data_IF_700753545008
#
_entry.id   IF_700753545008
#
_cell.length_a   1.000
_cell.length_b   1.000
_cell.length_c   1.000
_cell.angle_alpha   90.00
_cell.angle_beta   90.00
_cell.angle_gamma   90.00
#
_symmetry.space_group_name_H-M   'P 1'
#
loop_
_entity.id
_entity.type
_entity.pdbx_description
1 polymer ?
#
# COMPACT_ATOMS: atom_id res chain seq x y z
N UNK A 1 -13.04 -9.45 7.97
CA UNK A 1 -12.60 -8.48 7.97
C UNK A 1 -13.78 -7.89 6.24
N UNK A 2 -13.89 -6.69 5.96
CA UNK A 2 -14.85 -6.52 4.60
C UNK A 2 -13.80 -6.02 3.87
N UNK A 3 -13.83 -6.43 2.43
CA UNK A 3 -12.61 -5.60 1.68
C UNK A 3 -13.35 -4.84 0.85
N UNK A 4 -12.71 -3.92 0.30
CA UNK A 4 -12.78 -3.16 -0.90
C UNK A 4 -13.94 -3.05 -1.92
N UNK A 5 -13.98 -4.51 -1.96
CA UNK A 5 -14.77 -4.92 -3.05
C UNK A 5 -16.43 -5.90 -2.49
N UNK A 6 -16.12 -6.22 -1.34
CA UNK A 6 -17.23 -6.30 -0.38
C UNK A 6 -18.48 -4.94 -0.28
N UNK A 7 -17.46 -3.63 0.03
CA UNK A 7 -17.81 -2.64 -0.11
C UNK A 7 -18.44 -1.61 -0.80
N UNK A 8 -18.18 -1.66 -2.22
CA UNK A 8 -18.31 -1.38 -3.60
C UNK A 8 -19.78 -2.48 -3.50
N UNK A 9 -19.93 -3.33 -3.65
CA UNK A 9 -20.74 -4.21 -3.89
C UNK A 9 -22.24 -3.32 -3.26
N UNK A 10 -22.15 -3.03 -1.71
CA UNK A 10 -23.52 -2.91 -1.69
C UNK A 10 -23.42 -1.00 -1.37
N UNK A 11 -22.89 -0.08 -2.64
CA UNK A 11 -22.69 1.22 -2.33
C UNK A 11 -23.71 1.16 -3.83
N UNK A 12 -24.19 2.23 -4.54
CA UNK A 12 -25.08 2.45 -5.10
C UNK A 12 -24.49 2.31 -6.58
N UNK A 13 -25.13 2.85 -7.94
CA UNK A 13 -25.02 2.25 -9.17
C UNK A 13 -23.05 3.00 -9.61
N UNK A 14 -23.00 4.44 -9.00
CA UNK A 14 -21.81 5.10 -9.12
C UNK A 14 -20.34 3.67 -8.78
N UNK A 15 -20.81 3.38 -7.65
CA UNK A 15 -19.40 2.43 -7.05
C UNK A 15 -19.61 0.92 -7.70
N UNK A 16 -20.74 0.67 -8.66
CA UNK A 16 -20.84 -0.52 -8.86
C UNK A 16 -20.08 -0.21 -10.38
N UNK A 17 -19.92 0.96 -11.05
CA UNK A 17 -19.33 0.99 -12.22
C UNK A 17 -17.46 0.78 -11.84
N UNK A 18 -17.11 1.06 -10.64
CA UNK A 18 -16.12 1.33 -10.00
C UNK A 18 -15.47 -0.25 -9.75
N UNK A 19 -16.57 -0.98 -9.09
CA UNK A 19 -16.25 -2.36 -8.93
C UNK A 19 -16.05 -2.96 -10.78
N UNK A 20 -16.26 -3.09 -11.38
CA UNK A 20 -16.20 -3.56 -12.80
C UNK A 20 -14.93 -2.96 -13.12
N UNK A 21 -15.00 -1.91 -12.93
CA UNK A 21 -13.37 -1.51 -12.86
C UNK A 21 -12.07 -2.51 -12.55
N UNK A 22 -12.54 -2.46 -11.54
CA UNK A 22 -11.48 -3.29 -10.67
C UNK A 22 -11.30 -4.35 -10.93
N UNK A 23 -12.63 -5.14 -10.84
CA UNK A 23 -12.08 -7.03 -11.29
C UNK A 23 -11.68 -6.66 -12.24
N UNK A 24 -11.96 -6.34 -13.59
CA UNK A 24 -11.16 -6.18 -14.98
C UNK A 24 -9.58 -5.74 -14.57
N UNK A 25 -9.21 -5.16 -13.41
CA UNK A 25 -7.68 -4.08 -13.25
C UNK A 25 -7.42 -4.57 -12.15
N UNK A 26 -8.19 -6.23 -11.85
CA UNK A 26 -7.69 -6.78 -10.37
C UNK A 26 -6.14 -6.88 -10.18
N UNK A 27 -5.23 -6.86 -11.04
CA UNK A 27 -3.60 -7.51 -11.23
C UNK A 27 -2.86 -6.24 -11.21
N UNK A 28 -3.16 -5.40 -11.17
CA UNK A 28 -2.57 -4.09 -10.86
C UNK A 28 -2.43 -3.23 -9.56
N UNK A 29 -3.17 -3.76 -8.36
CA UNK A 29 -3.16 -3.40 -6.69
C UNK A 29 -3.47 -4.22 -6.15
N UNK A 30 -2.96 -5.52 -5.85
CA UNK A 30 -3.63 -6.39 -4.82
C UNK A 30 -3.67 -6.24 -3.84
N UNK A 31 -2.96 -4.96 -3.14
CA UNK A 31 -2.84 -4.64 -1.51
C UNK A 31 -4.21 -3.45 -1.81
N UNK A 32 -5.01 -2.93 -2.92
CA UNK A 32 -6.26 -2.42 -2.16
C UNK A 32 -7.22 -3.33 -2.52
N UNK A 33 -6.79 -4.29 -3.18
CA UNK A 33 -8.22 -5.89 -3.00
C UNK A 33 -7.95 -6.52 -1.62
N UNK A 34 -6.50 -6.77 -1.17
CA UNK A 34 -6.52 -7.52 -0.67
C UNK A 34 -6.84 -6.71 1.03
N UNK A 35 -6.46 -5.72 1.56
CA UNK A 35 -6.37 -5.04 2.67
C UNK A 35 -7.92 -4.80 3.50
N UNK A 36 -8.18 -5.23 4.38
CA UNK A 36 -9.38 -4.92 5.03
C UNK A 36 -9.81 -3.18 4.73
N UNK A 37 -10.94 -2.87 5.00
CA UNK A 37 -11.79 -1.66 5.02
C UNK A 37 -12.57 -1.69 5.78
N UNK A 38 -12.22 -0.47 6.67
CA UNK A 38 -13.05 -0.11 7.45
C UNK A 38 -13.73 1.37 7.55
N UNK A 39 -15.18 1.14 7.30
CA UNK A 39 -16.17 2.22 7.16
C UNK A 39 -16.35 3.55 8.18
N UNK A 40 -15.97 4.88 7.88
CA UNK A 40 -16.07 5.85 9.52
C UNK A 40 -17.64 6.27 8.98
N UNK A 41 -18.43 7.33 9.75
CA UNK A 41 -18.87 8.08 10.11
C UNK A 41 -18.20 9.63 10.19
N UNK A 42 -18.11 9.70 9.05
CA UNK A 42 -17.04 11.02 8.64
C UNK A 42 -15.61 10.95 8.29
N UNK A 43 -14.33 12.30 8.29
CA UNK A 43 -13.64 12.18 7.74
C UNK A 43 -12.47 11.57 8.71
N UNK A 44 -12.79 11.55 9.60
CA UNK A 44 -11.37 11.17 10.46
C UNK A 44 -12.19 10.56 11.98
N UNK A 45 -11.55 9.57 12.60
CA UNK A 45 -12.08 9.01 13.94
C UNK A 45 -10.96 8.84 14.62
N UNK A 46 -11.25 8.66 15.75
CA UNK A 46 -9.62 8.75 17.21
C UNK A 46 -9.96 7.40 17.72
N UNK A 47 -8.32 7.04 17.70
CA UNK A 47 -7.85 5.68 18.37
C UNK A 47 -6.89 5.89 19.61
N UNK A 48 -7.92 5.02 20.44
CA UNK A 48 -7.28 5.33 21.86
C UNK A 48 -6.01 3.57 21.99
N UNK A 49 -4.73 4.13 21.52
CA UNK A 49 -3.82 2.83 21.59
C UNK A 49 -3.08 2.88 23.37
N UNK A 50 -3.19 1.37 23.65
CA UNK A 50 -2.23 1.34 24.89
C UNK A 50 -0.92 1.50 24.65
N UNK A 51 -0.45 2.27 25.29
CA UNK A 51 0.95 3.04 25.25
C UNK A 51 1.83 2.07 26.10
N UNK A 52 1.46 1.83 27.29
CA UNK A 52 2.06 0.85 28.40
C UNK A 52 1.32 0.54 29.21
N UNK A 53 1.31 -0.48 29.68
CA UNK A 53 0.37 -1.95 30.42
C UNK A 53 1.27 -1.46 31.91
N UNK A 54 0.62 -1.36 32.93
CA UNK A 54 1.27 -1.13 34.51
C UNK A 54 2.09 -2.79 34.84
N UNK A 55 3.12 -2.71 35.22
CA UNK A 55 3.86 -3.65 35.97
C UNK A 55 3.34 -4.36 37.38
N UNK A 56 2.65 -5.34 37.38
CA UNK A 56 1.99 -5.58 38.67
C UNK A 56 3.32 -6.75 39.77
N UNK A 57 3.33 -5.69 41.14
CA UNK A 57 4.18 -5.84 42.07
C UNK A 57 3.71 -6.75 43.08
N UNK A 58 4.13 -7.88 43.54
CA UNK A 58 4.02 -8.28 44.71
C UNK A 58 3.75 -7.85 46.12
N UNK A 59 3.17 -8.20 46.97
CA UNK A 59 3.41 -7.35 48.22
C UNK A 59 3.20 -8.87 49.22
N UNK A 60 3.68 -7.82 50.50
CA UNK A 60 3.38 -8.91 51.49
C UNK A 60 1.96 -8.57 52.25
N UNK A 61 1.39 -9.64 53.31
CA UNK A 61 0.37 -9.32 53.82
C UNK A 61 0.23 -8.20 54.77
N UNK A 62 -0.40 -7.75 54.76
CA UNK A 62 -0.83 -6.11 55.53
C UNK A 62 0.09 -4.84 55.21
N UNK A 63 0.63 -5.18 53.56
CA UNK A 63 0.77 -4.18 53.25
C UNK A 63 0.10 -3.31 52.31
N UNK A 64 0.30 -2.09 51.63
CA UNK A 64 -0.58 -1.49 51.11
C UNK A 64 -0.04 -2.21 49.51
N UNK A 65 -0.92 -1.83 48.52
CA UNK A 65 -0.85 -2.26 47.15
C UNK A 65 -0.69 -0.98 46.33
N UNK A 66 0.47 -0.80 45.19
CA UNK A 66 0.90 0.89 44.35
C UNK A 66 -0.53 0.69 43.44
N UNK A 67 -1.53 1.81 43.38
CA UNK A 67 -2.38 1.51 42.30
C UNK A 67 -1.61 1.89 41.02
N UNK A 68 -2.32 1.19 39.97
CA UNK A 68 -1.59 0.97 38.45
C UNK A 68 -2.77 1.25 37.79
N UNK A 69 -2.43 2.26 36.64
CA UNK A 69 -3.02 3.16 35.43
C UNK A 69 -2.31 2.18 34.11
N UNK A 70 -3.02 2.22 33.28
CA UNK A 70 -3.09 1.92 31.89
C UNK A 70 -2.83 3.37 31.38
N UNK A 71 -1.38 3.62 30.42
CA UNK A 71 -1.47 4.72 29.77
C UNK A 71 -1.69 4.47 28.64
N UNK A 72 -2.59 5.44 27.94
CA UNK A 72 -3.26 5.63 26.61
C UNK A 72 -2.86 6.70 25.84
N UNK A 73 -2.64 6.55 24.36
CA UNK A 73 -2.09 7.58 23.32
C UNK A 73 -3.37 7.40 22.61
N UNK A 74 -4.12 8.92 22.55
CA UNK A 74 -4.89 9.17 20.75
C UNK A 74 -4.33 9.14 20.03
N UNK A 75 -4.45 8.79 19.29
CA UNK A 75 -4.43 9.00 17.33
C UNK A 75 -5.45 9.32 16.58
N UNK A 76 -5.26 9.99 15.89
CA UNK A 76 -6.26 10.76 14.88
C UNK A 76 -6.11 10.03 13.62
N UNK A 77 -7.08 9.29 12.99
CA UNK A 77 -6.82 9.01 11.94
C UNK A 77 -7.81 9.48 10.90
N UNK A 78 -6.88 10.36 9.98
CA UNK A 78 -8.22 10.94 9.12
C UNK A 78 -7.78 10.51 7.47
N UNK A 79 -9.02 10.84 6.75
CA UNK A 79 -9.41 10.31 5.49
C UNK A 79 -9.16 11.63 4.41
N UNK A 80 -8.40 11.09 3.20
CA UNK A 80 -8.06 12.78 2.36
C UNK A 80 -8.84 12.60 1.16
N UNK A 81 -9.40 13.32 0.78
CA UNK A 81 -10.03 13.54 -1.20
C UNK A 81 -9.55 13.28 -2.07
N UNK A 82 -9.82 12.16 -2.44
CA UNK A 82 -9.21 11.36 -3.96
C UNK A 82 -10.02 12.33 -4.92
N UNK A 83 -10.21 12.76 -5.86
CA UNK A 83 -10.53 13.64 -6.88
C UNK A 83 -9.90 13.37 -8.30
N UNK A 84 -10.68 12.59 -9.03
CA UNK A 84 -9.93 11.90 -10.62
C UNK A 84 -10.91 12.31 -11.84
N UNK A 85 -11.00 13.81 -12.11
CA UNK A 85 -11.56 14.35 -12.98
C UNK A 85 -11.30 13.03 -14.81
N UNK A 86 -12.48 13.18 -15.19
CA UNK A 86 -12.63 12.63 -16.40
C UNK A 86 -12.87 13.41 -17.75
N UNK A 87 -12.76 13.67 -18.57
CA UNK A 87 -12.72 14.81 -19.47
C UNK A 87 -12.06 13.99 -21.01
N UNK A 88 -13.77 13.91 -21.76
CA UNK A 88 -13.17 13.50 -23.30
C UNK A 88 -13.99 14.96 -24.62
N UNK A 89 -13.26 15.13 -25.00
CA UNK A 89 -13.92 16.15 -26.22
C UNK A 89 -15.14 15.37 -27.08
N UNK A 90 -15.99 16.21 -27.03
CA UNK A 90 -17.19 15.43 -28.08
C UNK A 90 -17.08 15.55 -29.21
N UNK A 91 -16.29 16.20 -29.35
CA UNK A 91 -15.61 16.19 -31.49
C UNK A 91 -14.74 15.22 -31.53
N UNK A 92 -14.06 14.26 -30.53
CA UNK A 92 -13.57 13.08 -30.52
C UNK A 92 -14.48 11.82 -30.24
N UNK A 93 -15.28 11.75 -29.56
CA UNK A 93 -16.32 10.80 -29.24
C UNK A 93 -17.43 10.50 -30.44
N UNK A 94 -17.61 11.67 -30.93
CA UNK A 94 -18.29 11.64 -32.27
C UNK A 94 -18.04 11.53 -33.00
N UNK A 95 -16.56 11.46 -33.60
CA UNK A 95 -15.96 11.30 -34.75
C UNK A 95 -15.69 9.67 -34.61
N UNK A 96 -15.71 8.96 -33.48
CA UNK A 96 -15.27 7.62 -33.57
C UNK A 96 -16.51 6.58 -33.54
N UNK A 97 -15.91 5.82 -34.85
CA UNK A 97 -17.05 4.84 -35.05
C UNK A 97 -17.14 3.80 -33.84
N UNK A 98 -16.98 4.01 -32.79
CA UNK A 98 -17.64 3.42 -31.50
C UNK A 98 -17.25 4.46 -29.73
N UNK A 99 -17.70 5.49 -29.81
CA UNK A 99 -17.63 6.44 -28.87
C UNK A 99 -17.53 5.93 -27.20
N UNK A 100 -18.69 5.35 -27.14
CA UNK A 100 -19.07 4.61 -25.62
C UNK A 100 -18.05 4.11 -25.64
N UNK A 101 -17.57 3.26 -26.54
CA UNK A 101 -16.18 2.40 -26.15
C UNK A 101 -14.83 3.03 -25.89
N UNK A 102 -14.61 4.35 -26.27
CA UNK A 102 -13.72 5.36 -25.94
C UNK A 102 -13.94 5.70 -24.34
N UNK A 103 -14.65 6.34 -24.30
CA UNK A 103 -15.05 6.31 -22.81
C UNK A 103 -15.35 5.67 -21.94
N UNK A 104 -15.24 4.58 -22.37
CA UNK A 104 -15.54 3.29 -21.22
C UNK A 104 -14.32 3.04 -20.90
N UNK A 105 -13.46 3.24 -21.77
CA UNK A 105 -11.72 2.84 -21.77
C UNK A 105 -11.05 4.49 -21.02
N UNK A 106 -11.61 5.37 -21.28
CA UNK A 106 -10.77 6.57 -20.58
C UNK A 106 -11.35 6.05 -19.10
N UNK A 107 -12.42 6.12 -18.65
CA UNK A 107 -13.33 5.82 -17.16
C UNK A 107 -12.00 4.87 -16.50
N UNK A 108 -11.71 3.65 -17.42
CA UNK A 108 -10.59 2.57 -16.74
C UNK A 108 -9.86 2.73 -16.58
N UNK A 109 -9.69 3.76 -17.46
CA UNK A 109 -7.32 3.98 -17.12
C UNK A 109 -7.51 4.83 -16.06
N UNK A 110 -8.64 6.12 -16.18
CA UNK A 110 -8.50 6.78 -14.63
C UNK A 110 -8.83 5.92 -13.49
N UNK A 111 -9.51 5.43 -13.28
CA UNK A 111 -9.67 4.34 -12.42
C UNK A 111 -8.54 3.55 -11.79
N UNK A 112 -7.95 3.44 -12.66
CA UNK A 112 -6.55 2.41 -12.78
C UNK A 112 -5.30 3.41 -12.40
N UNK A 113 -5.11 4.33 -12.60
CA UNK A 113 -4.29 5.39 -12.15
C UNK A 113 -4.57 5.78 -10.73
N UNK A 114 -6.25 6.32 -10.22
CA UNK A 114 -6.11 6.44 -9.09
C UNK A 114 -6.08 5.35 -7.86
N UNK A 115 -6.10 3.83 -8.22
CA UNK A 115 -5.66 2.56 -7.64
C UNK A 115 -4.51 2.33 -7.68
N UNK A 116 -3.38 2.84 -8.79
CA UNK A 116 -1.98 2.58 -8.34
C UNK A 116 -1.76 3.80 -7.87
N UNK A 117 -2.16 5.50 -7.35
CA UNK A 117 -2.25 6.18 -6.67
C UNK A 117 -2.27 6.10 -5.13
N UNK A 118 -3.39 5.11 -4.97
CA UNK A 118 -3.87 4.72 -3.57
C UNK A 118 -2.77 3.75 -3.28
N UNK A 119 -2.26 2.59 -3.98
CA UNK A 119 -1.27 1.61 -3.57
C UNK A 119 -0.05 2.39 -3.50
N UNK A 120 0.32 3.47 -4.19
CA UNK A 120 1.65 3.92 -4.15
C UNK A 120 1.74 4.72 -2.57
N UNK A 121 1.06 5.59 -2.73
CA UNK A 121 0.31 6.08 -1.51
C UNK A 121 0.51 5.48 -0.18
N UNK A 122 -0.08 4.37 -0.22
CA UNK A 122 0.01 2.96 0.96
C UNK A 122 1.64 2.99 1.85
N UNK A 123 2.21 3.00 0.77
CA UNK A 123 3.83 2.77 1.17
C UNK A 123 4.71 3.89 1.06
N UNK A 124 4.71 5.33 0.29
CA UNK A 124 4.89 6.07 0.50
C UNK A 124 4.40 7.23 0.45
N UNK A 125 4.96 8.57 0.52
CA UNK A 125 4.66 9.93 0.37
C UNK A 125 5.52 10.64 0.10
N UNK A 126 5.27 11.79 -0.36
CA UNK A 126 6.10 13.47 -0.64
C UNK A 126 6.06 14.08 0.67
N UNK A 127 6.88 14.51 1.62
CA UNK A 127 7.10 15.40 2.50
C UNK A 127 6.34 16.84 2.53
N UNK A 128 6.56 16.78 1.44
CA UNK A 128 5.88 18.15 0.92
C UNK A 128 4.36 18.25 0.72
N UNK A 129 3.84 17.22 0.62
CA UNK A 129 2.05 16.81 0.54
C UNK A 129 1.51 16.26 1.73
N UNK A 130 1.05 17.50 2.20
CA UNK A 130 0.07 17.33 3.58
C UNK A 130 -1.28 16.96 3.02
N UNK A 131 -1.55 16.62 2.29
CA UNK A 131 -3.28 16.95 1.41
C UNK A 131 -3.45 15.19 1.28
N UNK A 132 -1.85 14.32 1.60
CA UNK A 132 -2.98 12.89 1.45
C UNK A 132 -2.11 12.33 2.87
N UNK A 133 -2.67 11.26 2.93
CA UNK A 133 -2.72 9.83 3.88
C UNK A 133 -1.02 9.94 4.36
N UNK A 134 -0.74 9.70 5.77
CA UNK A 134 0.68 9.07 5.98
C UNK A 134 0.80 7.83 5.72
N UNK A 135 1.80 7.73 4.91
CA UNK A 135 1.96 5.70 4.24
C UNK A 135 2.47 5.05 5.63
N UNK A 136 2.42 3.57 5.47
CA UNK A 136 2.22 3.03 6.04
C UNK A 136 3.86 3.04 7.05
N UNK A 137 4.56 3.45 6.55
CA UNK A 137 6.37 3.34 6.69
C UNK A 137 6.34 4.51 8.33
N UNK A 138 5.87 5.70 7.65
CA UNK A 138 5.43 6.45 8.92
C UNK A 138 4.48 6.40 10.19
N UNK A 139 3.68 5.84 9.50
CA UNK A 139 2.85 5.27 11.39
C UNK A 139 3.86 3.67 11.73
N UNK A 140 4.62 3.19 11.74
CA UNK A 140 5.21 2.05 12.09
C UNK A 140 6.16 2.40 13.32
N UNK A 141 6.18 1.68 13.91
CA UNK A 141 7.28 2.23 15.29
C UNK A 141 8.60 2.08 14.90
N UNK A 142 9.78 2.78 15.10
CA UNK A 142 11.12 2.74 14.61
C UNK A 142 11.73 1.18 14.84
N UNK A 143 11.02 0.76 16.02
CA UNK A 143 11.78 -0.64 16.53
C UNK A 143 11.36 -1.47 15.58
N UNK A 144 9.90 -1.79 15.18
CA UNK A 144 9.44 -2.71 14.04
C UNK A 144 10.55 -2.71 12.37
N UNK A 145 11.62 -2.01 12.18
CA UNK A 145 12.50 -1.86 10.84
C UNK A 145 13.85 -2.95 11.40
N UNK A 146 14.26 -3.79 10.52
CA UNK A 146 15.50 -4.35 10.10
C UNK A 146 15.72 -3.90 8.91
N UNK A 147 17.26 -3.68 9.08
CA UNK A 147 18.05 -3.77 7.54
C UNK A 147 18.62 -5.32 6.87
N UNK A 148 18.62 -5.34 5.89
CA UNK A 148 18.71 -6.48 4.96
C UNK A 148 20.65 -6.60 5.24
N UNK A 149 20.87 -5.47 4.73
CA UNK A 149 22.68 -4.80 5.25
C UNK A 149 23.07 -4.99 6.25
N UNK A 150 23.53 -5.46 6.90
CA UNK A 150 24.53 -6.22 8.26
C UNK A 150 25.10 -4.82 8.78
N UNK A 151 25.72 -3.79 7.91
CA UNK A 151 26.39 -3.09 8.06
C UNK A 151 25.27 -1.69 8.41
N UNK A 152 24.20 -1.88 8.33
CA UNK A 152 23.47 -0.34 8.58
C UNK A 152 22.47 -1.06 9.57
N UNK A 153 22.54 -2.21 10.36
CA UNK A 153 21.83 -2.86 11.74
C UNK A 153 22.10 -2.04 12.77
N UNK A 154 22.89 -0.99 13.37
CA UNK A 154 23.10 0.00 14.53
C UNK A 154 22.33 1.11 13.96
N UNK A 155 21.82 1.10 15.44
CA UNK A 155 21.16 2.19 15.61
C UNK A 155 20.93 3.97 15.57
N UNK A 156 22.07 4.15 14.35
CA UNK A 156 22.11 5.37 14.62
C UNK A 156 21.09 6.50 13.66
N UNK A 157 21.04 7.62 13.70
CA UNK A 157 20.15 8.21 12.81
C UNK A 157 20.60 8.66 11.11
N UNK A 158 21.69 8.44 10.92
CA UNK A 158 22.26 7.69 9.55
C UNK A 158 21.54 6.80 8.59
N UNK A 159 21.40 5.47 9.82
CA UNK A 159 21.23 4.30 9.14
C UNK A 159 19.42 4.47 9.06
N UNK A 160 18.65 5.34 9.94
CA UNK A 160 17.43 5.34 9.96
C UNK A 160 17.14 5.65 8.87
N UNK A 161 17.84 7.20 8.90
CA UNK A 161 17.38 7.70 7.16
C UNK A 161 17.61 7.36 5.86
N UNK A 162 18.58 6.12 5.82
CA UNK A 162 19.40 5.68 4.64
C UNK A 162 17.75 4.67 4.02
N UNK A 163 17.22 4.70 3.35
CA UNK A 163 16.17 4.19 2.84
C UNK A 163 16.97 3.54 1.29
N UNK A 164 17.86 3.12 0.79
CA UNK A 164 18.86 2.97 -0.54
C UNK A 164 18.51 1.34 -0.82
N UNK A 165 17.60 0.52 -1.61
CA UNK A 165 17.61 -0.30 -1.78
C UNK A 165 15.86 -0.61 -1.84
N UNK A 166 15.46 -1.83 -2.30
CA UNK A 166 13.92 -2.47 -2.00
C UNK A 166 13.24 -2.31 -0.57
N UNK A 167 12.03 -2.43 -0.15
CA UNK A 167 11.82 -2.76 1.09
C UNK A 167 10.93 -4.31 1.47
N UNK A 168 10.60 -4.66 2.00
CA UNK A 168 9.82 -6.05 2.06
C UNK A 168 8.85 -5.60 3.66
N UNK A 169 7.53 -6.24 3.71
CA UNK A 169 6.60 -5.84 4.78
C UNK A 169 6.22 -7.03 5.14
N UNK A 170 6.47 -7.33 6.46
CA UNK A 170 5.25 -8.31 7.02
C UNK A 170 4.10 -7.44 7.40
N UNK A 171 3.17 -7.69 7.04
CA UNK A 171 1.80 -7.71 7.87
C UNK A 171 0.57 -7.96 8.24
N UNK A 172 0.00 -7.35 9.83
CA UNK A 172 -0.84 -8.51 10.06
C UNK A 172 -2.45 -7.32 9.68
N UNK A 173 -3.35 -7.74 9.13
CA UNK A 173 -4.42 -7.07 8.60
C UNK A 173 -5.58 -7.56 9.39
N UNK A 174 -6.03 -6.35 9.76
CA UNK A 174 -7.56 -6.35 10.81
C UNK A 174 -8.06 -5.15 11.30
N UNK A 175 -8.83 -5.33 11.34
CA UNK A 175 -9.86 -3.98 11.94
C UNK A 175 -8.70 -2.85 13.24
N UNK A 176 -8.24 -4.24 14.07
CA UNK A 176 -7.24 -3.42 15.04
C UNK A 176 -5.82 -2.83 14.65
N UNK A 177 -5.59 -3.58 13.42
CA UNK A 177 -4.11 -3.39 12.53
C UNK A 177 -3.97 -2.84 11.56
N UNK A 178 -3.72 -3.23 10.49
CA UNK A 178 -3.53 -2.27 9.41
C UNK A 178 -4.37 -2.63 8.84
N UNK A 179 -5.51 -1.86 7.95
CA UNK A 179 -6.59 -1.72 7.16
C UNK A 179 -6.90 -0.72 6.31
N UNK A 180 -7.42 -0.34 5.57
CA UNK A 180 -8.23 1.53 4.43
C UNK A 180 -9.15 1.59 6.10
N UNK A 181 -9.12 3.07 5.76
CA UNK A 181 -10.41 3.87 5.81
C UNK A 181 -10.58 4.42 5.05
N UNK A 182 -12.44 4.11 4.88
CA UNK A 182 -13.21 4.91 4.09
C UNK A 182 -14.43 5.76 4.68
N UNK A 183 -14.39 6.71 4.20
CA UNK A 183 -15.66 7.64 4.25
C UNK A 183 -17.04 6.47 4.17
N UNK A 184 -18.27 7.08 4.95
CA UNK A 184 -19.38 6.51 4.78
C UNK A 184 -19.98 6.79 3.73
N UNK A 185 -20.09 8.31 3.43
CA UNK A 185 -20.69 8.89 2.40
C UNK A 185 -20.26 8.88 0.77
N UNK A 186 -19.03 8.65 0.92
CA UNK A 186 -17.77 8.54 -0.67
C UNK A 186 -17.14 7.60 -0.02
N UNK A 187 -17.22 6.16 -0.83
CA UNK A 187 -15.93 5.64 -0.65
C UNK A 187 -15.19 5.65 -2.11
N UNK A 188 -15.92 5.00 -3.05
CA UNK A 188 -14.85 5.49 -4.24
C UNK A 188 -16.65 5.56 -4.96
N UNK A 189 -16.71 6.61 -5.90
CA UNK A 189 -17.94 6.79 -6.43
C UNK A 189 -17.68 7.67 -7.96
N UNK A 190 -18.10 7.12 -9.30
CA UNK A 190 -17.70 7.55 -10.02
C UNK A 190 -19.22 8.20 -10.61
N UNK A 191 -18.70 9.85 -10.96
CA UNK A 191 -20.46 10.16 -11.33
C UNK A 191 -20.73 9.71 -12.88
N UNK A 192 -22.19 10.38 -12.95
CA UNK A 192 -22.62 10.26 -13.99
C UNK A 192 -22.06 10.68 -15.14
N UNK A 193 -21.77 10.34 -16.27
CA UNK A 193 -21.05 11.02 -17.60
C UNK A 193 -22.36 11.89 -17.49
N UNK A 194 -21.96 13.64 -17.65
CA UNK A 194 -22.70 14.72 -18.08
C UNK A 194 -21.72 15.26 -19.61
N UNK A 195 -22.49 15.76 -20.11
CA UNK A 195 -22.25 16.79 -21.16
C UNK A 195 -21.96 18.47 -20.67
N UNK A 196 -20.96 18.73 -20.63
CA UNK A 196 -20.35 19.82 -19.98
C UNK A 196 -19.64 21.11 -20.57
N UNK A 197 -19.73 22.48 -20.83
CA UNK A 197 -18.83 23.24 -21.26
C UNK A 197 -17.43 23.18 -20.27
N UNK A 198 -16.29 22.94 -20.96
CA UNK A 198 -15.16 22.88 -20.17
C UNK A 198 -13.95 23.94 -20.81
N UNK A 199 -13.43 24.84 -20.07
CA UNK A 199 -12.15 25.56 -20.55
C UNK A 199 -11.15 24.90 -21.00
N UNK A 200 -11.03 25.36 -22.20
CA UNK A 200 -9.34 24.86 -22.18
C UNK A 200 -8.70 26.15 -23.74
N UNK A 201 -7.56 25.77 -23.21
CA UNK A 201 -6.65 26.80 -23.94
C UNK A 201 -6.76 26.63 -25.65
N UNK A 202 -6.41 27.56 -26.13
CA UNK A 202 -6.80 27.31 -28.18
C UNK A 202 -4.55 27.47 -28.51
N UNK A 203 -5.14 27.32 -29.69
CA UNK A 203 -3.55 26.66 -29.78
C UNK A 203 -2.56 28.36 -29.82
N UNK A 204 -2.98 29.11 -29.38
CA UNK A 204 -2.40 30.12 -29.51
C UNK A 204 -2.67 30.84 -27.45
N UNK A 205 -2.80 29.84 -27.01
CA UNK A 205 -2.64 29.99 -25.25
C UNK A 205 -3.77 30.97 -24.66
N UNK A 206 -4.94 31.35 -25.75
CA UNK A 206 -5.88 31.91 -25.43
C UNK A 206 -6.89 31.09 -24.72
N UNK A 207 -7.78 31.93 -23.85
CA UNK A 207 -9.04 31.10 -23.53
C UNK A 207 -10.05 30.62 -24.20
N UNK A 208 -10.10 29.15 -24.36
CA UNK A 208 -11.08 28.71 -25.17
C UNK A 208 -11.76 28.13 -24.18
N UNK A 209 -13.40 27.53 -24.83
CA UNK A 209 -13.43 26.12 -24.49
C UNK A 209 -14.03 25.19 -25.25
N UNK A 210 -14.54 24.12 -24.82
CA UNK A 210 -14.82 22.75 -25.99
C UNK A 210 -16.15 22.58 -24.69
N UNK A 211 -16.97 21.50 -25.91
CA UNK A 211 -17.89 20.62 -25.08
C UNK A 211 -17.64 19.36 -24.95
N UNK A 212 -17.53 18.96 -23.87
CA UNK A 212 -17.12 17.55 -23.60
C UNK A 212 -17.66 16.54 -22.98
N UNK A 213 -17.89 15.34 -22.53
CA UNK A 213 -18.19 14.16 -21.94
C UNK A 213 -17.49 14.21 -20.58
N UNK A 214 -18.05 14.62 -19.08
CA UNK A 214 -17.28 15.19 -18.00
C UNK A 214 -18.25 14.01 -17.19
N UNK A 215 -16.97 12.95 -16.33
CA UNK A 215 -17.26 12.01 -15.34
C UNK A 215 -15.90 12.78 -14.25
N UNK A 216 -16.43 12.33 -13.03
CA UNK A 216 -15.42 12.43 -12.41
C UNK A 216 -15.58 11.39 -11.12
N UNK A 217 -14.13 10.76 -10.97
CA UNK A 217 -13.89 9.45 -10.18
C UNK A 217 -13.47 10.16 -8.49
N UNK A 218 -14.64 10.17 -6.96
CA UNK A 218 -13.89 10.44 -6.13
C UNK A 218 -14.65 10.04 -4.76
N UNK A 219 -14.05 10.39 -3.74
CA UNK A 219 -14.30 9.44 -2.72
C UNK A 219 -13.26 9.91 -1.78
N UNK A 220 -13.41 9.44 -0.07
CA UNK A 220 -12.60 9.81 0.95
C UNK A 220 -12.09 8.86 1.85
N UNK A 221 -10.53 8.68 0.94
CA UNK A 221 -10.12 7.08 2.03
C UNK A 221 -8.64 8.05 2.76
N UNK A 222 -8.47 6.77 3.23
CA UNK A 222 -6.73 6.70 4.16
C UNK A 222 -6.51 5.06 4.73
N UNK A 223 -5.72 5.31 5.16
CA UNK A 223 -4.68 3.93 5.94
C UNK A 223 -4.70 4.07 7.32
N UNK A 224 -4.97 3.33 8.16
CA UNK A 224 -4.55 3.42 9.63
C UNK A 224 -3.74 2.44 9.57
N UNK A 225 -2.94 2.36 10.29
CA UNK A 225 -2.06 1.41 11.61
C UNK A 225 -2.20 1.61 13.10
N UNK A 226 -3.10 0.54 13.48
CA UNK A 226 -3.84 0.88 14.87
C UNK A 226 -2.82 0.54 15.62
N UNK A 227 -2.41 -1.08 15.74
CA UNK A 227 -1.72 -1.22 16.24
C UNK A 227 0.19 -1.37 16.37
N UNK A 228 0.98 -1.24 16.71
CA UNK A 228 2.95 -0.90 16.75
C UNK A 228 3.30 -1.90 16.44
N UNK A 229 2.56 -3.07 16.35
CA UNK A 229 2.95 -4.64 15.92
C UNK A 229 2.13 -4.75 14.80
N UNK A 230 1.26 -3.98 14.33
CA UNK A 230 0.65 -4.42 13.11
C UNK A 230 1.38 -4.86 11.67
N UNK A 231 2.91 -4.10 11.59
CA UNK A 231 3.87 -3.75 10.53
C UNK A 231 5.38 -4.09 11.08
N UNK A 232 5.93 -5.07 10.10
CA UNK A 232 7.42 -5.01 10.43
C UNK A 232 7.74 -4.87 9.26
N UNK A 233 9.06 -3.96 8.67
CA UNK A 233 9.99 -3.76 7.43
C UNK A 233 11.04 -4.36 7.68
N UNK A 234 11.33 -5.00 6.57
CA UNK A 234 12.72 -5.33 6.39
C UNK A 234 13.07 -3.97 5.08
N UNK A 235 14.06 -3.34 5.32
CA UNK A 235 14.83 -2.64 3.79
C UNK A 235 16.08 -2.92 3.70
N UNK A 236 16.58 -1.48 3.04
CA UNK A 236 18.09 -2.40 2.25
C UNK A 236 17.84 -3.33 1.48
N UNK A 237 17.46 -3.89 0.50
CA UNK A 237 17.26 -5.24 0.55
C UNK A 237 17.97 -4.73 -1.24
N UNK A 238 19.09 -5.24 -1.80
CA UNK A 238 20.00 -5.05 -2.83
C UNK A 238 20.43 -6.37 -3.64
N UNK A 239 20.98 -6.36 -4.09
CA UNK A 239 21.34 -7.40 -4.98
C UNK A 239 22.41 -8.17 -4.59
N UNK A 240 22.97 -7.45 -3.38
CA UNK A 240 24.30 -8.13 -3.20
C UNK A 240 23.69 -8.44 -1.13
N UNK A 241 22.67 -7.67 -0.93
CA UNK A 241 22.26 -7.88 0.20
C UNK A 241 20.51 -8.45 0.03
N UNK A 242 20.05 -9.92 -0.79
CA UNK A 242 19.07 -10.06 -0.68
C UNK A 242 17.91 -10.68 0.10
N UNK A 243 16.76 -10.66 0.21
CA UNK A 243 15.71 -11.09 1.00
C UNK A 243 16.41 -12.30 1.13
N UNK A 244 16.24 -13.16 2.34
CA UNK A 244 16.46 -14.35 2.81
C UNK A 244 15.34 -15.22 3.83
N UNK A 245 15.24 -16.47 3.42
CA UNK A 245 14.06 -16.73 4.66
C UNK A 245 14.78 -16.47 5.91
N UNK A 246 15.70 -16.36 6.42
CA UNK A 246 16.46 -16.28 7.76
C UNK A 246 16.04 -14.92 8.06
N UNK A 247 16.28 -14.38 7.36
CA UNK A 247 16.11 -12.09 7.88
C UNK A 247 14.23 -12.14 7.79
N UNK A 248 13.12 -12.97 6.79
CA UNK A 248 12.05 -13.00 7.47
C UNK A 248 11.70 -13.41 8.55
N UNK A 249 12.59 -14.58 9.28
CA UNK A 249 12.12 -15.39 10.43
C UNK A 249 12.79 -14.46 11.53
N UNK A 250 13.41 -13.62 11.51
CA UNK A 250 14.30 -12.63 11.88
C UNK A 250 13.22 -11.24 12.12
N UNK A 251 12.74 -10.83 11.11
CA UNK A 251 11.75 -9.96 11.28
C UNK A 251 10.82 -9.89 11.82
N UNK A 252 10.24 -11.58 11.98
CA UNK A 252 8.91 -12.01 12.67
C UNK A 252 9.24 -12.20 14.36
N UNK A 253 10.54 -11.96 14.67
CA UNK A 253 11.01 -12.17 15.98
C UNK A 253 10.50 -10.32 16.39
N UNK A 254 10.72 -9.55 15.88
CA UNK A 254 10.16 -8.16 16.21
C UNK A 254 8.43 -8.57 16.71
N UNK A 255 7.79 -9.54 15.85
CA UNK A 255 6.25 -9.18 16.58
C UNK A 255 6.24 -10.02 18.03
N UNK A 256 5.34 -9.74 19.16
CA UNK A 256 5.38 -10.24 20.00
C UNK A 256 4.99 -12.04 19.57
N UNK A 257 5.24 -12.40 20.67
CA UNK A 257 5.14 -14.38 20.76
C UNK A 257 3.37 -14.71 20.27
N UNK A 258 1.92 -14.19 20.54
CA UNK A 258 1.19 -14.12 20.16
C UNK A 258 0.82 -13.73 18.89
N UNK A 259 1.26 -12.88 18.73
CA UNK A 259 0.42 -12.35 16.93
C UNK A 259 1.68 -12.82 16.26
N UNK A 260 3.16 -13.41 16.19
CA UNK A 260 3.43 -13.71 15.03
C UNK A 260 2.53 -15.34 14.16
N UNK A 261 1.66 -15.46 14.95
CA UNK A 261 0.78 -16.42 14.36
C UNK A 261 -0.53 -15.80 12.97
N UNK A 262 -0.44 -14.68 13.57
CA UNK A 262 -1.58 -13.72 12.97
C UNK A 262 -0.69 -12.90 11.45
N UNK A 263 0.31 -12.60 11.08
CA UNK A 263 1.28 -11.96 10.27
C UNK A 263 0.30 -12.51 9.00
N UNK A 264 -0.43 -12.03 8.01
CA UNK A 264 -1.21 -12.47 7.09
C UNK A 264 -0.58 -12.46 5.76
N UNK A 265 0.37 -11.57 5.48
CA UNK A 265 1.29 -11.53 4.38
C UNK A 265 2.41 -11.09 4.83
N UNK A 266 3.68 -11.50 3.65
CA UNK A 266 5.05 -10.83 3.30
C UNK A 266 4.42 -10.10 2.25
N UNK A 267 4.43 -8.64 2.18
CA UNK A 267 4.32 -7.66 1.01
C UNK A 267 5.72 -7.73 0.52
N UNK A 268 5.83 -7.81 -0.76
CA UNK A 268 7.55 -7.42 -1.70
C UNK A 268 6.87 -7.17 -3.26
N UNK A 269 7.75 -6.60 -3.81
CA UNK A 269 7.80 -6.55 -5.23
C UNK A 269 8.26 -7.62 -6.08
N UNK A 270 8.22 -8.02 -7.17
CA UNK A 270 8.15 -8.85 -8.05
C UNK A 270 9.93 -9.26 -8.11
N UNK A 271 10.92 -8.44 -8.05
CA UNK A 271 12.14 -8.22 -8.02
C UNK A 271 13.09 -8.95 -6.49
N UNK A 272 12.16 -8.71 -5.67
CA UNK A 272 12.58 -9.28 -4.09
C UNK A 272 12.04 -10.36 -4.15
N UNK A 273 10.95 -10.67 -4.68
CA UNK A 273 10.37 -12.35 -4.90
C UNK A 273 11.27 -12.90 -5.42
N UNK A 274 11.99 -12.69 -7.00
CA UNK A 274 12.90 -13.26 -7.42
C UNK A 274 14.11 -13.26 -7.02
N UNK A 275 14.52 -12.68 -6.18
CA UNK A 275 15.79 -12.50 -5.44
C UNK A 275 16.24 -13.59 -3.86
N UNK A 276 14.14 -13.50 -3.66
CA UNK A 276 14.76 -14.47 -2.86
C UNK A 276 13.89 -16.05 -3.45
N UNK A 277 13.52 -15.81 -4.19
CA UNK A 277 13.56 -17.08 -5.34
C UNK A 277 14.74 -17.79 -5.20
N UNK A 278 16.21 -16.92 -6.04
CA UNK A 278 17.37 -16.93 -6.10
C UNK A 278 18.17 -18.04 -5.25
N UNK A 279 17.87 -17.42 -3.54
CA UNK A 279 18.43 -17.73 -2.87
C UNK A 279 18.01 -18.86 -2.09
N UNK A 280 16.77 -19.12 -2.49
CA UNK A 280 16.63 -21.05 -2.52
C UNK A 280 17.00 -22.18 -3.02
N UNK A 281 17.39 -21.72 -4.46
CA UNK A 281 17.83 -22.70 -5.36
C UNK A 281 19.35 -23.45 -4.62
N UNK A 282 19.24 -24.57 -4.23
CA UNK A 282 19.84 -25.20 -4.11
C UNK A 282 20.72 -26.14 -5.35
N UNK A 283 21.82 -25.41 -5.77
CA UNK A 283 22.95 -25.93 -6.15
C UNK A 283 22.99 -27.51 -6.39
N UNK A 284 22.16 -28.45 -7.30
CA UNK A 284 22.96 -29.79 -6.83
C UNK A 284 24.64 -30.02 -6.81
N UNK A 285 24.85 -30.61 -5.57
CA UNK A 285 26.72 -30.87 -5.49
C UNK A 285 26.64 -32.03 -6.62
N UNK A 286 27.42 -32.12 -7.49
CA UNK A 286 28.23 -33.33 -8.10
C UNK A 286 28.85 -34.03 -7.20
N UNK A 287 27.84 -34.80 -6.16
CA UNK A 287 28.47 -35.72 -5.22
C UNK A 287 27.59 -36.68 -5.32
N UNK A 288 27.64 -38.43 -5.42
CA UNK A 288 26.85 -39.43 -5.15
C UNK A 288 25.64 -39.27 -4.06
N UNK A 289 25.17 -38.68 -3.87
CA UNK A 289 23.98 -38.74 -2.62
C UNK A 289 22.26 -38.00 -3.76
N UNK A 290 21.86 -38.86 -3.06
CA UNK A 290 19.82 -38.62 -3.46
C UNK A 290 19.84 -36.74 -3.02
N UNK A 291 19.81 -36.08 -3.61
CA UNK A 291 19.48 -34.69 -3.59
C UNK A 291 18.13 -34.08 -3.22
N UNK A 292 17.59 -34.28 -2.13
CA UNK A 292 16.47 -33.95 -1.67
C UNK A 292 16.15 -32.55 -2.31
N UNK A 293 15.34 -32.50 -3.28
CA UNK A 293 14.89 -31.01 -3.83
C UNK A 293 13.89 -30.77 -2.61
N UNK A 294 13.94 -29.94 -1.72
CA UNK A 294 12.64 -29.24 -0.75
C UNK A 294 12.23 -28.87 -1.76
N UNK A 295 11.56 -28.74 -2.45
CA UNK A 295 10.64 -27.69 -2.95
C UNK A 295 9.99 -26.93 -2.12
N UNK A 296 10.33 -25.22 -1.69
CA UNK A 296 10.10 -24.80 -0.89
C UNK A 296 8.56 -23.83 -1.89
N UNK A 297 7.55 -23.80 -1.51
CA UNK A 297 6.46 -23.15 -2.22
C UNK A 297 7.18 -21.66 -2.82
N UNK A 298 6.97 -21.44 -3.82
CA UNK A 298 7.48 -20.19 -4.57
C UNK A 298 6.28 -18.99 -3.89
N UNK A 299 5.20 -19.25 -3.26
CA UNK A 299 4.41 -18.02 -2.95
C UNK A 299 4.30 -17.79 -1.21
N UNK A 300 5.18 -18.97 -0.77
CA UNK A 300 5.40 -18.43 0.95
C UNK A 300 6.33 -18.69 1.19
N UNK A 301 6.81 -18.04 2.40
CA UNK A 301 7.94 -17.80 3.31
C UNK A 301 7.77 -17.94 4.84
N UNK A 302 8.24 -19.00 5.35
CA UNK A 302 7.88 -18.70 6.72
C UNK A 302 6.60 -19.39 6.81
N UNK A 303 6.01 -19.97 6.32
CA UNK A 303 4.08 -20.35 6.29
C UNK A 303 3.48 -19.03 6.19
N UNK A 304 4.30 -17.95 5.85
CA UNK A 304 3.76 -16.64 5.51
C UNK A 304 2.83 -16.33 4.03
N UNK A 305 1.65 -16.63 3.62
CA UNK A 305 1.79 -15.76 2.18
C UNK A 305 2.48 -14.54 1.65
N UNK A 306 3.08 -14.89 0.15
CA UNK A 306 3.70 -13.44 -0.56
C UNK A 306 2.65 -12.87 -1.11
N UNK A 307 2.70 -11.64 -0.87
CA UNK A 307 1.21 -10.69 -1.95
C UNK A 307 2.57 -9.98 -2.49
N UNK A 308 2.74 -10.44 -4.10
CA UNK A 308 3.36 -9.55 -4.96
C UNK A 308 2.76 -8.30 -5.42
N UNK A 309 3.69 -7.43 -4.81
CA UNK A 309 2.70 -5.77 -5.38
C UNK A 309 3.57 -4.90 -6.14
N UNK A 310 3.34 -4.54 -7.42
CA UNK A 310 3.78 -3.34 -8.18
C UNK A 310 4.31 -1.85 -7.38
N UNK A 311 3.36 -1.49 -6.38
CA UNK A 311 3.63 0.24 -5.70
C UNK A 311 4.89 0.00 -5.30
N UNK A 312 5.38 -1.12 -4.67
CA UNK A 312 6.69 -0.83 -3.68
C UNK A 312 7.93 -1.02 -4.68
N UNK A 313 8.70 0.34 -4.78
CA UNK A 313 9.82 0.51 -5.44
C UNK A 313 10.91 -0.52 -5.66
N UNK A 314 11.86 -0.65 -6.45
CA UNK A 314 12.97 -1.06 -6.14
C UNK A 314 14.40 -1.07 -5.45
N UNK A 315 14.35 0.65 -5.67
CA UNK A 315 15.05 1.44 -4.63
C UNK A 315 13.96 2.42 -3.87
N UNK A 316 14.32 3.10 -3.10
CA UNK A 316 13.28 3.65 -2.11
C UNK A 316 13.82 4.87 -1.93
N UNK A 317 15.02 5.38 -2.41
CA UNK A 317 15.67 6.65 -2.63
C UNK A 317 14.80 7.92 -2.54
N UNK A 318 15.16 9.14 -2.29
CA UNK A 318 14.10 9.97 -2.48
C UNK A 318 14.05 10.48 -3.74
N UNK A 319 14.47 10.33 -4.54
CA UNK A 319 15.10 10.59 -6.11
C UNK A 319 13.74 9.70 -7.04
N UNK A 320 13.89 8.24 -6.56
CA UNK A 320 12.78 7.38 -7.02
C UNK A 320 11.86 6.88 -6.40
N UNK A 321 11.61 7.58 -5.34
CA UNK A 321 9.73 7.88 -4.69
C UNK A 321 9.49 9.06 -5.58
N UNK A 322 10.50 10.75 -5.29
CA UNK A 322 9.73 11.40 -6.21
C UNK A 322 9.42 11.13 -7.77
N UNK A 323 10.28 10.55 -8.34
CA UNK A 323 10.03 10.17 -9.74
C UNK A 323 9.03 9.46 -10.06
N UNK A 324 8.84 8.29 -8.72
CA UNK A 324 7.14 7.68 -9.06
C UNK A 324 6.41 8.45 -8.75
N UNK A 325 6.19 9.61 -8.18
CA UNK A 325 4.62 10.71 -8.18
C UNK A 325 4.52 11.34 -9.37
N UNK A 326 5.67 11.68 -10.34
CA UNK A 326 5.69 12.07 -11.51
C UNK A 326 4.86 11.93 -12.39
N UNK A 327 4.08 12.68 -13.28
CA UNK A 327 3.14 12.71 -13.89
C UNK A 327 3.03 11.73 -15.45
N UNK A 328 4.70 11.54 -15.03
CA UNK A 328 4.85 10.44 -16.16
C UNK A 328 5.19 9.16 -16.03
N UNK A 329 4.74 8.98 -14.46
CA UNK A 329 5.07 7.52 -13.72
C UNK A 329 4.90 6.25 -14.44
N UNK A 330 3.56 6.06 -15.06
CA UNK A 330 3.48 5.24 -15.61
C UNK A 330 4.44 4.69 -16.81
N UNK A 331 4.67 5.40 -17.55
CA UNK A 331 6.02 5.48 -18.49
C UNK A 331 6.76 4.96 -18.11
N UNK A 332 7.77 5.80 -16.99
CA UNK A 332 9.11 5.57 -16.51
C UNK A 332 9.27 4.33 -15.47
N UNK A 333 8.43 3.82 -14.96
CA UNK A 333 8.01 2.16 -13.97
C UNK A 333 8.11 1.18 -15.55
N UNK A 334 7.25 1.48 -16.39
CA UNK A 334 7.34 -0.09 -17.66
C UNK A 334 9.08 0.52 -18.31
N UNK A 335 9.32 1.72 -18.59
CA UNK A 335 10.45 1.70 -19.74
C UNK A 335 11.94 1.22 -18.28
N UNK A 336 11.38 1.40 -17.13
CA UNK A 336 12.92 1.05 -16.19
C UNK A 336 12.79 -0.72 -16.20
N UNK A 337 11.94 -1.56 -16.33
CA UNK A 337 11.64 -2.35 -16.30
C UNK A 337 11.85 -3.39 -17.10
N UNK A 338 11.75 -2.29 -18.64
CA UNK A 338 12.26 -2.78 -19.93
C UNK A 338 13.76 -2.54 -20.13
N UNK A 339 14.30 -2.24 -19.35
CA UNK A 339 15.46 -1.57 -19.36
C UNK A 339 16.90 -2.61 -18.71
N UNK A 340 15.91 -3.33 -17.72
CA UNK A 340 16.92 -4.54 -16.66
C UNK A 340 16.76 -5.73 -16.94
N UNK A 341 16.04 -5.62 -18.53
CA UNK A 341 16.36 -7.49 -19.02
C UNK A 341 16.97 -7.29 -20.12
#
# INVERSE_FOLDING_TARGET
YMTLLDVLQQEGPGSLKVLDAVRSLGLSSPEVTAFPVTKIDGTSYEITTVAGVPRIGYRPPNAGAKNLNTRHTNKTVKCYYIDGPIEVDKAIVTSSKNGAKLLAKETKNVTAGAFASVALQTWYRLKEDEDVFPCVSEQMGDYMTISADPSKREDTEANRADNSGASAYLVILGDDFLHYVWGKQMTLSLSPVKEERVSRKTKNEEEGSITAYTSRLEGWNGIAVESPYAVARIKNITPEHPLTDELVAEAKTLFPSAMRGMISYVVMNGIVKLGLQKTRRITPGTGNGATSMIATDPDSVQNIKILEVDSLLNDESEESVRAAFAEDYFKAYRSSLALKN
#
